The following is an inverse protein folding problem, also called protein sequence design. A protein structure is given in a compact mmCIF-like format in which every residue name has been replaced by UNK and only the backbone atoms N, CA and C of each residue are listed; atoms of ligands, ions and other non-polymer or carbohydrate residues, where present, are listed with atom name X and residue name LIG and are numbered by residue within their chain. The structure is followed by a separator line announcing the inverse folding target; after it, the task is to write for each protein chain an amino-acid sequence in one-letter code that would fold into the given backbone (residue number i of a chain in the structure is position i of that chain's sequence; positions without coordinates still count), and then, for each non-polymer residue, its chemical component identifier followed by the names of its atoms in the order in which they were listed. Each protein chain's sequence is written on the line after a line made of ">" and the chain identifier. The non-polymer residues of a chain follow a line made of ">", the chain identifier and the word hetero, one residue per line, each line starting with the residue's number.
data_IF_540207657414
#
_entry.id   IF_540207657414
#
_cell.length_a   1.000
_cell.length_b   1.000
_cell.length_c   1.000
_cell.angle_alpha   90.00
_cell.angle_beta   90.00
_cell.angle_gamma   90.00
#
_symmetry.space_group_name_H-M   'P 1'
#
loop_
_entity.id
_entity.type
_entity.pdbx_description
1 polymer ?
#
# COMPACT_ATOMS: atom_id res chain seq x y z
N UNK A 1 -8.92 -2.45 19.10
CA UNK A 1 -9.14 -1.37 18.23
C UNK A 1 -7.99 -1.60 16.86
N UNK A 2 -6.58 -1.48 16.94
CA UNK A 2 -5.56 -0.96 16.53
C UNK A 2 -5.41 -2.00 15.79
N UNK A 3 -6.07 -3.34 15.36
CA UNK A 3 -6.32 -4.02 14.00
C UNK A 3 -7.23 -3.98 13.16
N UNK A 4 -8.67 -2.74 13.30
CA UNK A 4 -9.28 -2.88 12.83
C UNK A 4 -8.89 -1.75 11.28
N UNK A 5 -7.70 -0.57 11.99
CA UNK A 5 -7.69 0.73 11.22
C UNK A 5 -7.23 -0.60 9.44
N UNK A 6 -6.15 -1.02 9.47
CA UNK A 6 -5.60 -1.80 8.72
C UNK A 6 -6.58 -2.67 8.03
N UNK A 7 -7.49 -2.61 8.43
CA UNK A 7 -8.51 -3.94 7.59
C UNK A 7 -9.80 -3.23 6.81
N UNK A 8 -9.78 -1.99 7.73
CA UNK A 8 -10.84 -1.01 6.98
C UNK A 8 -10.12 -0.36 5.96
N UNK A 9 -8.79 0.30 6.20
CA UNK A 9 -7.94 0.51 4.96
C UNK A 9 -7.37 -0.60 3.64
N UNK A 10 -7.64 -1.72 4.41
CA UNK A 10 -7.54 -2.63 3.10
C UNK A 10 -8.68 -3.01 2.66
N UNK A 11 -9.83 -2.59 3.06
CA UNK A 11 -10.70 -2.85 2.48
C UNK A 11 -11.62 -0.99 1.61
N UNK A 12 -10.95 -0.38 1.70
CA UNK A 12 -11.05 1.09 1.34
C UNK A 12 -10.05 0.89 0.01
N UNK A 13 -8.81 0.12 0.02
CA UNK A 13 -8.15 -0.39 -1.36
C UNK A 13 -8.80 -1.07 -1.99
N UNK A 14 -9.25 -2.11 -1.85
CA UNK A 14 -10.25 -2.95 -2.18
C UNK A 14 -11.29 -2.07 -2.69
N UNK A 15 -11.80 -1.57 -2.49
CA UNK A 15 -12.97 -0.73 -3.17
C UNK A 15 -12.49 0.25 -4.60
N UNK A 16 -11.28 1.08 -4.14
CA UNK A 16 -10.65 1.90 -5.11
C UNK A 16 -9.80 0.88 -6.40
N UNK A 17 -9.59 -0.16 -6.17
CA UNK A 17 -9.04 -0.95 -7.09
C UNK A 17 -10.46 -1.44 -8.05
N UNK A 18 -11.69 -1.45 -7.16
CA UNK A 18 -12.74 -1.93 -8.00
C UNK A 18 -12.65 -1.45 -9.10
N UNK A 19 -13.18 0.12 -8.38
CA UNK A 19 -13.34 1.18 -9.10
C UNK A 19 -12.32 1.46 -10.56
N UNK A 20 -10.95 1.14 -10.45
CA UNK A 20 -10.85 1.72 -11.35
C UNK A 20 -10.31 0.13 -12.28
N UNK A 21 -10.55 -1.22 -11.97
CA UNK A 21 -10.67 -1.86 -12.69
C UNK A 21 -12.13 -1.99 -13.57
N UNK A 22 -13.20 -1.32 -13.31
CA UNK A 22 -14.55 -1.24 -13.88
C UNK A 22 -14.31 -0.05 -14.67
N UNK A 23 -13.72 0.97 -14.45
CA UNK A 23 -13.77 2.33 -14.87
C UNK A 23 -14.87 3.02 -14.79
N UNK A 24 -15.69 2.69 -13.36
CA UNK A 24 -16.37 3.14 -12.41
C UNK A 24 -16.17 4.42 -11.43
N UNK A 25 -14.86 4.83 -11.49
CA UNK A 25 -14.27 6.16 -10.58
C UNK A 25 -15.51 7.09 -10.96
N UNK A 26 -15.47 7.10 -9.20
CA UNK A 26 -16.28 8.71 -9.03
C UNK A 26 -15.62 10.04 -9.44
N UNK A 27 -16.63 11.14 -9.87
CA UNK A 27 -15.91 11.86 -10.75
C UNK A 27 -14.78 12.62 -9.86
N UNK A 28 -15.06 13.02 -8.31
CA UNK A 28 -13.85 13.57 -7.78
C UNK A 28 -12.67 12.74 -7.81
N UNK A 29 -12.98 11.42 -7.58
CA UNK A 29 -11.16 10.45 -7.79
C UNK A 29 -11.15 10.84 -9.03
N UNK A 30 -12.14 11.03 -9.95
CA UNK A 30 -11.14 11.24 -11.62
C UNK A 30 -10.57 12.22 -11.60
N UNK A 31 -10.70 13.27 -10.74
CA UNK A 31 -10.37 14.63 -11.02
C UNK A 31 -8.66 14.51 -11.00
N UNK A 32 -8.42 13.96 -9.59
CA UNK A 32 -7.00 13.69 -9.07
C UNK A 32 -6.43 12.38 -9.91
N UNK A 33 -7.30 11.51 -10.65
CA UNK A 33 -6.21 10.82 -11.32
C UNK A 33 -6.24 11.74 -13.05
N UNK A 34 -7.08 12.47 -13.31
CA UNK A 34 -6.34 12.83 -14.64
C UNK A 34 -5.38 14.07 -14.63
N UNK A 35 -4.71 14.19 -13.37
CA UNK A 35 -3.57 15.17 -13.52
C UNK A 35 -2.75 14.48 -13.48
N UNK A 36 -1.26 14.63 -14.63
CA UNK A 36 -0.28 14.01 -14.48
C UNK A 36 0.15 13.35 -13.48
N UNK A 37 0.52 12.26 -13.57
CA UNK A 37 0.99 10.86 -12.48
C UNK A 37 -0.04 11.06 -11.25
N UNK A 38 -0.74 11.27 -11.41
CA UNK A 38 -1.90 11.00 -10.24
C UNK A 38 -1.83 10.11 -9.41
N UNK A 39 -2.22 8.96 -10.44
CA UNK A 39 -2.31 7.61 -10.10
C UNK A 39 -0.77 7.20 -9.50
N UNK A 40 0.47 7.73 -10.11
CA UNK A 40 1.53 6.79 -9.39
C UNK A 40 1.55 8.05 -7.96
N UNK A 41 1.57 9.28 -7.48
CA UNK A 41 1.43 9.74 -6.29
C UNK A 41 -0.04 8.81 -5.35
N UNK A 42 -0.89 8.32 -6.28
CA UNK A 42 -1.66 7.60 -5.45
C UNK A 42 -1.32 6.55 -4.85
N UNK A 43 -0.73 5.62 -5.79
CA UNK A 43 0.07 4.64 -5.16
C UNK A 43 1.44 4.90 -4.25
N UNK A 44 1.79 5.97 -4.11
CA UNK A 44 3.07 6.31 -3.61
C UNK A 44 1.95 6.38 -2.04
N UNK A 45 0.62 7.38 -1.49
CA UNK A 45 0.25 7.35 -0.72
C UNK A 45 -0.64 6.33 0.24
N UNK A 46 -1.61 5.27 -0.87
CA UNK A 46 -2.31 4.56 -0.34
C UNK A 46 -1.22 3.14 -0.03
N UNK A 47 -0.12 2.93 -0.48
CA UNK A 47 0.69 2.02 0.23
C UNK A 47 1.62 1.97 0.86
N UNK A 48 2.10 3.62 0.86
CA UNK A 48 2.49 4.07 2.16
C UNK A 48 2.23 4.12 3.52
N UNK A 49 0.44 4.56 3.72
CA UNK A 49 -0.16 4.67 4.74
C UNK A 49 -0.67 3.04 5.25
N UNK A 50 -0.91 2.09 3.97
CA UNK A 50 -1.05 0.72 4.34
C UNK A 50 0.21 0.20 4.77
N UNK A 51 1.22 0.21 4.63
CA UNK A 51 2.32 -0.13 5.03
C UNK A 51 2.98 0.32 6.93
N UNK A 52 2.73 1.62 6.85
CA UNK A 52 2.53 2.36 8.29
C UNK A 52 1.16 1.09 9.21
N UNK A 53 0.11 1.80 8.85
CA UNK A 53 -1.03 0.83 9.70
C UNK A 53 -0.61 -0.47 9.78
N UNK A 54 0.08 -1.53 8.98
CA UNK A 54 -0.05 -2.72 9.06
C UNK A 54 1.09 -2.93 9.88
N UNK A 55 2.35 -2.09 9.87
CA UNK A 55 3.59 -2.14 10.90
C UNK A 55 3.08 -1.23 12.49
N UNK A 56 2.26 -0.83 12.57
CA UNK A 56 1.55 -0.12 13.81
C UNK A 56 0.84 -1.30 14.45
N UNK A 57 -0.09 -1.93 13.67
CA UNK A 57 -0.36 -2.90 14.00
C UNK A 57 -0.31 -4.14 14.73
N UNK A 58 0.92 -4.02 13.90
CA UNK A 58 1.75 -5.62 14.29
C UNK A 58 3.17 -5.44 14.83
N UNK A 59 3.88 -4.62 15.43
CA UNK A 59 5.01 -3.99 16.16
C UNK A 59 6.13 -5.08 16.26
N UNK A 60 5.25 -6.46 16.60
CA UNK A 60 6.20 -7.25 17.46
C UNK A 60 6.60 -8.16 16.16
N UNK A 61 6.16 -8.30 15.30
CA UNK A 61 6.01 -9.19 13.86
C UNK A 61 6.84 -8.80 12.75
N UNK A 62 8.57 -9.90 13.00
CA UNK A 62 9.34 -9.57 12.28
C UNK A 62 9.61 -10.66 11.74
N UNK A 63 10.26 -10.83 10.18
CA UNK A 63 10.59 -11.59 9.65
C UNK A 63 12.05 -11.12 9.57
N UNK A 64 13.31 -12.07 10.21
CA UNK A 64 14.91 -12.29 10.19
C UNK A 64 14.96 -13.30 9.26
N UNK A 65 15.60 -12.71 8.22
CA UNK A 65 16.71 -13.84 7.58
C UNK A 65 18.16 -13.48 7.48
N UNK A 66 18.90 -14.08 8.39
CA UNK A 66 20.18 -13.93 8.72
C UNK A 66 20.55 -12.20 9.46
N UNK A 67 21.00 -11.47 8.93
CA UNK A 67 21.41 -9.96 9.35
C UNK A 67 20.41 -9.20 9.10
N UNK A 68 19.53 -9.37 8.66
CA UNK A 68 18.39 -8.61 8.31
C UNK A 68 17.06 -9.00 9.09
N UNK A 69 16.45 -8.08 9.66
CA UNK A 69 14.97 -8.10 10.26
C UNK A 69 13.84 -6.93 9.51
N UNK A 70 13.03 -7.45 8.80
CA UNK A 70 12.15 -6.61 8.71
C UNK A 70 10.53 -6.32 8.90
N UNK A 71 10.01 -6.24 9.28
CA UNK A 71 8.62 -5.59 9.95
C UNK A 71 7.83 -6.79 9.18
N UNK A 72 6.75 -7.15 9.61
CA UNK A 72 5.85 -8.27 8.82
C UNK A 72 4.91 -7.35 7.73
N UNK A 73 4.98 -6.15 8.53
CA UNK A 73 3.52 -5.36 7.56
C UNK A 73 4.20 -4.95 6.44
N UNK A 74 5.62 -4.43 6.64
CA UNK A 74 6.33 -3.91 5.32
C UNK A 74 6.66 -4.95 4.45
N UNK A 75 6.49 -6.58 4.59
CA UNK A 75 6.83 -7.53 3.79
C UNK A 75 5.49 -7.91 3.46
N UNK A 76 4.19 -7.62 4.25
CA UNK A 76 2.77 -7.66 3.50
C UNK A 76 2.31 -7.24 2.27
N UNK A 77 2.68 -5.26 2.64
CA UNK A 77 2.34 -4.70 1.85
C UNK A 77 2.81 -4.87 0.58
N UNK A 78 4.98 -4.33 0.50
CA UNK A 78 5.16 -4.90 -0.90
C UNK A 78 4.66 -6.61 -1.82
N UNK A 79 4.29 -7.34 -0.79
CA UNK A 79 3.61 -8.50 -1.42
C UNK A 79 2.42 -8.32 -1.94
N UNK A 80 1.40 -7.27 -1.17
CA UNK A 80 -0.20 -6.86 -1.56
C UNK A 80 0.31 -5.42 -3.10
N UNK A 81 0.98 -4.95 -3.04
CA UNK A 81 1.84 -4.05 -4.13
C UNK A 81 2.12 -4.85 -5.48
N UNK A 82 2.73 -5.87 -5.26
CA UNK A 82 2.94 -6.67 -6.07
C UNK A 82 2.05 -7.97 -6.85
N UNK A 83 1.32 -8.03 -6.34
CA UNK A 83 0.54 -9.17 -6.74
C UNK A 83 -0.54 -7.97 -7.37
N UNK A 84 -0.82 -7.12 -6.65
CA UNK A 84 -2.16 -5.79 -7.13
C UNK A 84 -1.79 -5.50 -8.68
N UNK A 85 -0.71 -5.53 -8.84
CA UNK A 85 -0.18 -4.82 -10.04
C UNK A 85 0.17 -5.99 -11.57
N UNK A 86 0.09 -7.02 -10.89
CA UNK A 86 0.36 -8.31 -11.48
C UNK A 86 -1.19 -8.92 -12.20
N UNK A 87 -1.97 -8.92 -11.17
CA UNK A 87 -3.20 -8.54 -11.28
C UNK A 87 -3.97 -8.45 -12.53
N UNK A 88 -3.42 -6.99 -12.54
CA UNK A 88 -4.15 -6.68 -13.85
C UNK A 88 -3.58 -7.15 -15.06
N UNK A 89 -2.64 -8.12 -15.15
CA UNK A 89 -2.48 -8.60 -16.75
C UNK A 89 -3.44 -10.01 -16.53
N UNK A 90 -4.53 -9.92 -15.79
CA UNK A 90 -5.29 -10.23 -15.60
C UNK A 90 -7.11 -9.66 -16.40
N UNK A 91 -6.56 -8.20 -16.07
CA UNK A 91 -7.71 -7.84 -16.60
C UNK A 91 -7.53 -6.89 -17.64
N UNK A 92 -8.81 -7.46 -18.51
CA UNK A 92 -8.47 -6.64 -20.07
C UNK A 92 -7.93 -4.98 -20.20
N UNK A 93 -8.80 -4.40 -18.81
CA UNK A 93 -8.68 -2.70 -19.03
C UNK A 93 -7.98 -2.08 -18.59
N UNK A 94 -7.12 -2.77 -18.33
CA UNK A 94 -5.61 -2.47 -17.27
C UNK A 94 -4.33 -2.72 -17.91
N UNK A 95 -3.45 -2.41 -17.61
CA UNK A 95 -1.84 -2.93 -17.83
C UNK A 95 -0.95 -2.56 -16.92
N UNK A 96 -0.04 -3.36 -16.51
CA UNK A 96 0.97 -3.24 -15.55
C UNK A 96 1.83 -2.06 -15.78
N UNK A 97 1.98 -0.91 -15.17
CA UNK A 97 2.87 -0.07 -14.89
C UNK A 97 3.77 -0.49 -13.97
N UNK A 98 5.14 -0.34 -14.45
CA UNK A 98 6.66 0.01 -13.74
C UNK A 98 6.93 0.89 -12.67
N UNK A 99 6.11 1.80 -13.14
CA UNK A 99 6.19 3.14 -12.44
C UNK A 99 5.02 3.38 -11.18
N UNK A 100 4.02 2.67 -11.44
CA UNK A 100 3.26 2.51 -10.15
C UNK A 100 3.39 1.35 -9.20
N UNK A 101 4.04 0.19 -9.31
CA UNK A 101 5.09 -0.63 -8.72
C UNK A 101 5.98 0.32 -7.92
N UNK A 102 6.68 0.76 -8.81
CA UNK A 102 7.80 1.78 -7.97
C UNK A 102 7.30 2.65 -7.14
N UNK A 103 6.35 3.21 -7.66
CA UNK A 103 5.74 3.95 -6.69
C UNK A 103 5.18 3.74 -5.32
N UNK A 104 4.61 3.04 -5.79
CA UNK A 104 4.13 1.80 -4.30
C UNK A 104 5.31 1.81 -3.46
N UNK A 105 5.97 0.94 -3.40
CA UNK A 105 7.25 0.55 -3.24
C UNK A 105 7.77 1.60 -2.26
N UNK A 106 7.73 2.73 -3.45
CA UNK A 106 8.81 4.34 -2.81
C UNK A 106 7.89 4.89 -1.09
N UNK A 107 6.27 4.43 -1.76
CA UNK A 107 5.88 4.84 -0.62
C UNK A 107 5.43 4.19 0.71
N UNK A 108 5.73 2.53 0.58
CA UNK A 108 6.02 1.82 1.53
C UNK A 108 7.53 1.91 2.52
N UNK A 109 8.74 2.20 1.62
CA UNK A 109 9.99 2.55 2.15
C UNK A 109 9.44 3.87 2.68
N UNK A 110 9.14 4.82 2.39
CA UNK A 110 8.81 5.61 2.89
C UNK A 110 8.25 6.04 4.20
N UNK A 111 7.26 4.72 4.41
CA UNK A 111 6.78 4.76 6.04
C UNK A 111 7.70 3.90 7.02
N UNK A 112 9.03 3.14 6.73
CA UNK A 112 9.92 2.77 7.37
C UNK A 112 10.69 4.17 8.11
N UNK A 113 10.68 5.09 7.33
CA UNK A 113 11.31 6.62 8.14
C UNK A 113 10.32 7.02 9.42
N UNK A 114 9.03 7.19 9.22
CA UNK A 114 8.29 7.52 10.00
C UNK A 114 8.60 6.67 11.14
N UNK A 115 8.63 7.63 12.56
CA UNK A 115 8.94 6.64 13.88
C UNK A 115 7.81 6.02 14.44
N UNK A 116 8.02 4.58 14.38
CA UNK A 116 6.86 4.04 15.50
C UNK A 116 6.52 5.00 16.84
N UNK A 117 4.80 5.41 16.86
CA UNK A 117 4.75 6.02 18.21
C UNK A 117 4.72 5.05 19.55
N UNK A 118 6.07 5.88 19.99
CA UNK A 118 6.79 5.94 21.16
C UNK A 118 6.32 4.66 22.26
N UNK A 119 4.39 4.25 22.41
CA UNK A 119 4.03 3.42 23.39
C UNK A 119 4.47 1.88 22.59
N UNK A 120 5.02 1.76 21.44
CA UNK A 120 5.30 0.43 20.85
C UNK A 120 6.87 -0.14 20.61
N UNK A 121 7.79 0.78 20.92
CA UNK A 121 9.08 0.87 20.64
C UNK A 121 10.34 0.55 21.70
N UNK A 122 9.23 0.31 23.46
CA UNK A 122 10.22 0.09 24.30
C UNK A 122 10.64 -1.37 23.94
N UNK A 123 11.89 -1.51 23.27
CA UNK A 123 12.43 -2.69 24.17
C UNK A 123 13.28 -2.72 25.05
#
# INVERSE_FOLDING_TARGET
>A
MKKFLPLAFLAFMGLVIVWADTNTMPAFLRRIYVFPFGDKIGHFVIYGIFAYLLTWAMPFRRISYGRFSLPLGIVIAVAFATLEEASQLFVARRTPDFLDLFSGYLGIYASTWIPCAKENCET
#
